data_IF_784788537976
#
_entry.id   IF_784788537976
#
_cell.length_a   1.000
_cell.length_b   1.000
_cell.length_c   1.000
_cell.angle_alpha   90.00
_cell.angle_beta   90.00
_cell.angle_gamma   90.00
#
_symmetry.space_group_name_H-M   'P 1'
#
loop_
_entity.id
_entity.type
_entity.pdbx_description
1 polymer ?
#
# COMPACT_ATOMS: atom_id res chain seq x y z
N UNK A 1 -15.74 12.92 -8.00
CA UNK A 1 -14.96 11.60 -8.82
C UNK A 1 -15.55 10.55 -8.71
N UNK A 2 -15.46 9.40 -9.69
CA UNK A 2 -15.90 8.17 -9.50
C UNK A 2 -15.02 7.50 -8.69
N UNK A 3 -14.92 6.45 -8.09
CA UNK A 3 -13.73 5.56 -7.72
C UNK A 3 -13.58 4.31 -8.91
N UNK A 4 -12.45 4.49 -8.88
CA UNK A 4 -11.32 3.48 -9.86
C UNK A 4 -11.11 2.66 -9.16
N UNK A 5 -12.16 1.21 -8.96
CA UNK A 5 -11.71 0.02 -8.26
C UNK A 5 -10.78 -0.85 -8.97
N UNK A 6 -9.46 -0.92 -8.63
CA UNK A 6 -8.24 -1.83 -9.27
C UNK A 6 -8.20 -3.32 -7.75
N UNK A 7 -8.44 -4.30 -9.07
CA UNK A 7 -7.76 -5.34 -8.26
C UNK A 7 -6.28 -5.51 -7.94
N UNK A 8 -5.97 -5.91 -6.87
CA UNK A 8 -4.58 -5.74 -6.69
C UNK A 8 -4.46 -7.42 -6.18
N UNK A 9 -5.26 -8.63 -5.99
CA UNK A 9 -5.17 -9.76 -5.79
C UNK A 9 -6.02 -10.56 -4.63
N UNK A 10 -5.87 -11.84 -4.12
CA UNK A 10 -6.77 -12.12 -3.25
C UNK A 10 -8.17 -11.84 -2.72
N UNK A 11 -8.88 -11.09 -3.52
CA UNK A 11 -9.98 -10.43 -3.73
C UNK A 11 -9.57 -8.94 -3.04
N UNK A 12 -8.73 -8.46 -2.75
CA UNK A 12 -8.30 -6.93 -2.56
C UNK A 12 -8.53 -6.35 -3.84
N UNK A 13 -9.32 -5.00 -3.12
CA UNK A 13 -9.37 -3.98 -3.94
C UNK A 13 -8.88 -2.63 -3.45
N UNK A 14 -8.65 -2.17 -4.59
CA UNK A 14 -7.76 -0.66 -4.17
C UNK A 14 -8.59 0.37 -5.33
N UNK A 15 -8.85 1.69 -4.44
CA UNK A 15 -8.82 2.71 -4.91
C UNK A 15 -8.20 3.89 -5.72
N UNK A 16 -7.61 3.21 -7.22
CA UNK A 16 -6.55 3.24 -8.04
C UNK A 16 -6.10 5.12 -8.06
N UNK A 17 -7.84 5.64 -7.97
CA UNK A 17 -7.48 7.19 -8.26
C UNK A 17 -7.18 8.09 -7.05
N UNK A 18 -6.48 6.95 -5.83
CA UNK A 18 -6.11 7.73 -4.67
C UNK A 18 -4.92 7.38 -4.17
N UNK A 19 -4.03 6.74 -5.59
CA UNK A 19 -2.67 6.21 -5.47
C UNK A 19 -1.67 7.16 -5.50
N UNK A 20 -0.46 8.03 -5.30
CA UNK A 20 0.70 8.75 -5.53
C UNK A 20 1.57 7.81 -5.82
N UNK A 21 2.06 6.86 -5.46
CA UNK A 21 3.38 6.04 -5.71
C UNK A 21 2.82 4.71 -5.46
N UNK A 22 3.50 3.94 -6.56
CA UNK A 22 3.80 2.15 -6.33
C UNK A 22 5.08 1.97 -6.41
N UNK A 23 5.71 1.41 -5.36
CA UNK A 23 6.93 0.96 -5.10
C UNK A 23 7.34 0.13 -4.69
N UNK A 24 8.78 -0.51 -4.87
CA UNK A 24 9.90 -1.79 -4.55
C UNK A 24 9.13 -1.50 -2.96
N UNK A 25 9.37 -2.77 -1.95
CA UNK A 25 9.50 -2.54 -0.43
C UNK A 25 11.30 -2.97 -0.41
N UNK A 26 11.93 -3.21 -1.09
CA UNK A 26 13.31 -3.51 -1.14
C UNK A 26 14.41 -2.57 -0.44
N UNK A 27 14.23 -1.45 -0.45
CA UNK A 27 14.99 -0.06 -0.27
C UNK A 27 15.06 0.02 1.29
N UNK A 28 15.97 0.41 2.04
CA UNK A 28 15.84 1.14 3.57
C UNK A 28 15.03 1.84 3.50
N UNK A 29 15.16 2.96 2.87
CA UNK A 29 13.95 4.46 3.14
C UNK A 29 12.58 3.87 3.10
N UNK A 30 12.22 2.89 2.42
CA UNK A 30 10.61 2.31 2.11
C UNK A 30 10.34 1.44 3.51
N UNK A 31 11.64 0.64 3.70
CA UNK A 31 10.94 -0.53 4.63
C UNK A 31 10.81 0.93 6.10
N UNK A 32 11.55 2.03 6.19
CA UNK A 32 11.63 3.04 7.25
C UNK A 32 10.01 3.48 6.76
N UNK A 33 9.64 3.59 5.78
CA UNK A 33 8.04 4.27 5.48
C UNK A 33 6.71 3.26 5.95
N UNK A 34 7.55 2.24 5.90
CA UNK A 34 6.20 1.14 6.12
C UNK A 34 6.29 1.30 7.96
N UNK A 35 7.58 1.02 8.32
CA UNK A 35 7.46 1.29 9.96
C UNK A 35 6.88 2.23 10.47
N UNK A 36 7.10 3.59 9.78
CA UNK A 36 6.72 4.62 10.64
C UNK A 36 4.79 4.57 10.30
N UNK A 37 4.09 3.81 8.94
CA UNK A 37 3.07 4.10 8.30
C UNK A 37 2.17 2.77 9.59
N UNK A 38 3.01 1.85 10.26
CA UNK A 38 2.69 0.46 11.26
C UNK A 38 2.28 0.96 12.42
N UNK A 39 3.32 2.78 12.55
CA UNK A 39 3.61 2.70 14.05
C UNK A 39 2.26 4.08 14.04
N UNK A 40 1.97 4.73 13.03
CA UNK A 40 0.94 5.62 12.84
C UNK A 40 -0.63 5.33 12.91
N UNK A 41 -0.73 3.74 12.78
CA UNK A 41 -2.12 3.20 12.65
C UNK A 41 -2.18 3.22 11.22
N UNK A 42 -1.90 3.54 9.81
CA UNK A 42 -1.94 3.92 8.59
C UNK A 42 -1.82 3.13 7.51
N UNK A 43 -0.67 1.86 8.35
CA UNK A 43 -0.56 0.38 7.26
C UNK A 43 -1.51 -0.74 7.32
N UNK A 44 -1.70 -0.49 6.15
CA UNK A 44 -2.84 -2.06 5.90
C UNK A 44 -2.13 -3.05 4.90
N UNK A 45 -2.02 -3.87 5.57
CA UNK A 45 -1.79 -5.30 4.64
C UNK A 45 -2.58 -5.98 3.94
N UNK A 46 -2.50 -6.18 2.45
CA UNK A 46 -3.33 -6.81 2.01
C UNK A 46 -2.31 -7.90 1.14
N UNK A 47 -1.28 -8.38 1.24
CA UNK A 47 -0.61 -9.15 0.92
C UNK A 47 -0.73 -10.80 1.26
N UNK A 48 -1.68 -10.74 2.63
CA UNK A 48 -2.76 -12.28 2.63
C UNK A 48 -1.40 -13.14 3.05
N UNK A 49 -0.31 -12.57 4.27
CA UNK A 49 0.69 -13.50 4.67
C UNK A 49 1.63 -14.07 3.20
N UNK A 50 1.46 -13.68 2.01
CA UNK A 50 2.75 -13.76 0.98
C UNK A 50 3.97 -12.84 1.40
N UNK A 51 4.58 -12.91 0.45
CA UNK A 51 6.00 -11.72 0.36
C UNK A 51 5.27 -10.37 -0.15
N UNK A 52 5.35 -9.45 0.19
CA UNK A 52 5.05 -8.33 -0.41
C UNK A 52 5.92 -7.60 -1.51
N UNK A 53 5.33 -7.41 -2.68
CA UNK A 53 6.11 -7.18 -3.89
C UNK A 53 5.83 -5.88 -4.28
N UNK A 54 4.38 -4.90 -3.72
CA UNK A 54 4.42 -3.22 -4.03
C UNK A 54 4.22 -2.68 -2.53
N UNK A 55 4.56 -1.87 -2.48
CA UNK A 55 4.37 -0.36 -1.40
C UNK A 55 3.35 0.39 -2.21
N UNK A 56 2.40 0.45 -1.76
CA UNK A 56 1.44 1.84 -2.15
C UNK A 56 1.43 2.68 -1.51
N UNK A 57 1.40 3.87 -2.02
CA UNK A 57 1.17 5.03 -1.31
C UNK A 57 0.13 5.91 -1.82
N UNK A 58 -0.68 6.47 -0.40
CA UNK A 58 -2.08 6.97 -1.11
C UNK A 58 -2.20 8.17 -0.47
N UNK A 59 -3.20 9.49 -1.26
CA UNK A 59 -2.94 11.14 -0.62
C UNK A 59 -3.38 10.88 0.72
N UNK A 60 -4.20 10.33 1.02
CA UNK A 60 -4.95 10.08 2.75
C UNK A 60 -3.56 9.73 3.52
N UNK A 61 -2.33 9.69 3.21
CA UNK A 61 -0.90 9.04 4.22
C UNK A 61 -1.12 7.82 4.17
N UNK A 62 -2.14 7.09 3.88
CA UNK A 62 -2.07 5.08 4.31
C UNK A 62 -0.96 4.68 3.44
N UNK A 63 -0.69 3.34 3.98
CA UNK A 63 0.49 2.89 3.19
C UNK A 63 -0.03 1.57 2.91
N UNK A 64 0.10 0.47 1.92
CA UNK A 64 -0.66 -0.69 1.58
C UNK A 64 0.85 -1.06 0.98
N UNK A 65 0.62 -2.50 1.66
CA UNK A 65 1.38 -3.34 1.49
C UNK A 65 0.80 -4.39 0.45
N UNK A 66 1.18 -4.95 -0.84
CA UNK A 66 0.39 -6.15 -1.73
C UNK A 66 1.83 -7.03 -2.59
#
# INVERSE_FOLDING_TARGET
MSIEPIHIGFGNILAMNRVIAIVSPNSAPIKRIIQEGRNKGLLIDMTNGRRTKAVIITDSGHIILA
#
